data_IF_741351070709
#
_entry.id   IF_741351070709
#
_cell.length_a   1.000
_cell.length_b   1.000
_cell.length_c   1.000
_cell.angle_alpha   90.00
_cell.angle_beta   90.00
_cell.angle_gamma   90.00
#
_symmetry.space_group_name_H-M   'P 1'
#
loop_
_entity.id
_entity.type
_entity.pdbx_description
1 polymer ?
#
# COMPACT_ATOMS: atom_id res chain seq x y z
N UNK A 1 -78.76 21.38 -65.08
CA UNK A 1 -78.39 20.04 -63.68
C UNK A 1 -78.33 21.50 -62.87
N UNK A 2 -78.90 22.49 -62.67
CA UNK A 2 -79.59 23.36 -61.29
C UNK A 2 -81.05 24.05 -61.83
N UNK A 3 -81.68 23.38 -62.70
CA UNK A 3 -82.82 24.01 -62.51
C UNK A 3 -83.73 22.90 -61.31
N UNK A 4 -84.55 23.43 -61.03
CA UNK A 4 -85.53 23.05 -59.55
C UNK A 4 -86.88 23.30 -60.09
N UNK A 5 -87.25 21.86 -60.86
CA UNK A 5 -88.89 21.97 -60.75
C UNK A 5 -89.64 21.89 -59.61
N UNK A 6 -90.04 22.75 -59.06
CA UNK A 6 -90.94 22.79 -57.48
C UNK A 6 -92.50 21.96 -57.76
N UNK A 7 -93.25 21.75 -58.93
CA UNK A 7 -93.84 20.98 -59.44
C UNK A 7 -93.78 19.70 -59.38
N UNK A 8 -92.69 19.44 -60.31
CA UNK A 8 -92.10 18.00 -60.11
C UNK A 8 -91.38 17.32 -58.57
N UNK A 9 -90.69 17.96 -58.10
CA UNK A 9 -89.98 17.81 -56.89
C UNK A 9 -91.67 17.45 -55.94
N UNK A 10 -92.42 18.28 -56.22
CA UNK A 10 -93.39 18.47 -54.83
C UNK A 10 -94.35 17.17 -55.11
N UNK A 11 -94.28 16.83 -56.40
CA UNK A 11 -94.97 15.45 -56.95
C UNK A 11 -94.52 14.18 -56.47
N UNK A 12 -92.90 14.23 -56.90
CA UNK A 12 -91.98 13.12 -56.15
C UNK A 12 -92.19 13.22 -54.88
N UNK A 13 -91.97 14.58 -53.98
CA UNK A 13 -92.22 14.10 -52.33
C UNK A 13 -93.48 13.16 -52.29
N UNK A 14 -94.28 13.73 -52.72
CA UNK A 14 -95.78 13.36 -52.55
C UNK A 14 -96.18 11.79 -52.64
N UNK A 15 -95.87 11.47 -53.97
CA UNK A 15 -95.78 10.34 -53.84
C UNK A 15 -95.56 9.29 -53.54
N UNK A 16 -93.72 9.52 -53.26
CA UNK A 16 -92.80 8.53 -52.74
C UNK A 16 -93.23 9.08 -50.98
N UNK A 17 -94.34 9.72 -50.50
CA UNK A 17 -95.01 9.87 -49.29
C UNK A 17 -93.59 10.00 -48.38
N UNK A 18 -92.93 11.13 -48.41
CA UNK A 18 -91.67 11.41 -47.76
C UNK A 18 -92.15 12.41 -46.57
N UNK A 19 -93.53 12.72 -46.72
CA UNK A 19 -93.71 13.45 -45.16
C UNK A 19 -94.36 12.75 -44.75
N UNK A 20 -95.14 12.29 -44.99
CA UNK A 20 -95.71 10.50 -44.08
C UNK A 20 -94.78 9.80 -43.54
N UNK A 21 -93.69 9.66 -44.11
CA UNK A 21 -92.11 8.80 -43.93
C UNK A 21 -91.46 9.99 -42.48
N UNK A 22 -91.49 10.85 -42.71
CA UNK A 22 -90.68 11.96 -41.88
C UNK A 22 -91.60 12.07 -40.54
N UNK A 23 -93.05 11.69 -40.72
CA UNK A 23 -94.15 11.97 -39.58
C UNK A 23 -94.09 10.66 -39.06
N UNK A 24 -93.97 9.40 -39.71
CA UNK A 24 -93.97 8.38 -38.49
C UNK A 24 -92.41 8.26 -38.32
N UNK A 25 -91.55 8.44 -38.35
CA UNK A 25 -90.00 8.63 -37.86
C UNK A 25 -90.39 9.46 -36.63
N UNK A 26 -90.80 10.75 -36.78
CA UNK A 26 -90.72 11.78 -36.02
C UNK A 26 -91.90 11.50 -34.72
N UNK A 27 -93.26 10.67 -34.64
CA UNK A 27 -93.97 9.79 -33.79
C UNK A 27 -93.65 8.66 -33.27
N UNK A 28 -92.31 8.05 -34.38
CA UNK A 28 -91.75 6.91 -33.68
C UNK A 28 -90.57 6.77 -33.18
N UNK A 29 -89.84 5.85 -33.30
CA UNK A 29 -88.30 5.84 -32.91
C UNK A 29 -87.17 6.18 -34.11
N UNK A 30 -87.02 6.81 -34.35
CA UNK A 30 -86.07 7.41 -35.84
C UNK A 30 -84.71 6.95 -36.19
N UNK A 31 -83.94 6.34 -34.75
CA UNK A 31 -82.97 5.52 -34.71
C UNK A 31 -82.75 3.94 -33.85
N UNK A 32 -82.56 3.01 -34.50
CA UNK A 32 -82.38 1.94 -33.81
C UNK A 32 -80.94 1.09 -33.94
N UNK A 33 -80.39 0.36 -33.11
CA UNK A 33 -79.24 0.16 -33.15
C UNK A 33 -78.85 -1.29 -31.86
N UNK A 34 -78.18 -2.29 -32.39
CA UNK A 34 -77.87 -3.35 -31.98
C UNK A 34 -76.87 -2.97 -30.47
N UNK A 35 -77.39 -3.52 -29.16
CA UNK A 35 -76.83 -2.98 -28.24
C UNK A 35 -75.38 -3.16 -27.98
N UNK A 36 -74.49 -4.24 -28.51
CA UNK A 36 -73.41 -4.56 -28.93
C UNK A 36 -72.74 -3.40 -29.63
N UNK A 37 -73.25 -2.90 -30.83
CA UNK A 37 -72.69 -1.81 -30.88
C UNK A 37 -72.58 -0.71 -30.72
N UNK A 38 -74.33 -0.35 -30.00
CA UNK A 38 -74.02 0.83 -29.40
C UNK A 38 -73.01 1.12 -28.20
N UNK A 39 -72.73 0.26 -28.12
CA UNK A 39 -72.34 -0.17 -26.11
C UNK A 39 -70.61 0.12 -27.14
N UNK A 40 -70.01 -0.56 -27.64
CA UNK A 40 -68.72 -0.47 -28.87
C UNK A 40 -68.66 1.13 -28.47
N UNK A 41 -69.77 1.83 -29.05
CA UNK A 41 -69.63 3.03 -29.78
C UNK A 41 -69.38 4.11 -28.91
N UNK A 42 -70.45 4.13 -27.28
CA UNK A 42 -70.76 4.98 -26.56
C UNK A 42 -70.21 4.71 -25.22
N UNK A 43 -69.57 3.27 -24.57
CA UNK A 43 -69.56 3.11 -23.31
C UNK A 43 -68.52 4.34 -22.90
N UNK A 44 -67.31 4.54 -23.42
CA UNK A 44 -66.35 5.86 -22.52
C UNK A 44 -66.63 7.05 -22.71
N UNK A 45 -68.29 7.27 -22.45
CA UNK A 45 -68.77 8.07 -21.60
C UNK A 45 -69.31 7.77 -20.91
N UNK A 46 -69.53 6.65 -20.51
CA UNK A 46 -70.06 6.69 -18.89
C UNK A 46 -69.55 5.26 -18.46
N UNK A 47 -69.00 6.03 -16.95
CA UNK A 47 -68.09 5.18 -15.88
C UNK A 47 -68.61 3.95 -15.91
N UNK A 48 -69.80 3.43 -15.41
CA UNK A 48 -69.90 2.27 -15.48
C UNK A 48 -70.54 1.18 -16.50
N UNK A 49 -70.14 1.57 -17.99
CA UNK A 49 -69.61 1.02 -19.00
C UNK A 49 -68.30 0.80 -19.46
N UNK A 50 -67.26 1.62 -19.20
CA UNK A 50 -65.70 2.02 -19.41
C UNK A 50 -65.24 1.27 -18.69
N UNK A 51 -63.82 0.93 -18.73
CA UNK A 51 -63.92 -0.06 -20.33
C UNK A 51 -64.45 -0.92 -20.90
N UNK A 52 -64.78 -1.50 -19.84
CA UNK A 52 -65.72 -2.82 -20.21
C UNK A 52 -67.22 -3.16 -18.92
N UNK A 53 -67.67 -3.03 -19.62
CA UNK A 53 -69.32 -3.40 -18.48
C UNK A 53 -69.37 -4.61 -17.41
N UNK A 54 -69.59 -4.51 -16.12
CA UNK A 54 -69.71 -5.70 -15.29
C UNK A 54 -71.50 -6.67 -15.14
N UNK A 55 -72.06 -5.84 -16.23
CA UNK A 55 -73.63 -5.68 -16.04
C UNK A 55 -74.36 -7.01 -16.45
N UNK A 56 -75.21 -7.78 -16.35
CA UNK A 56 -75.84 -9.22 -16.61
C UNK A 56 -75.72 -9.33 -18.41
N UNK A 57 -76.52 -7.97 -19.01
CA UNK A 57 -76.57 -8.01 -20.19
C UNK A 57 -76.06 -6.47 -20.49
N UNK A 58 -76.12 -6.45 -22.45
CA UNK A 58 -75.76 -5.28 -22.76
C UNK A 58 -77.25 -4.50 -22.81
N UNK A 59 -78.06 -4.82 -22.66
CA UNK A 59 -79.26 -4.16 -22.47
C UNK A 59 -78.70 -3.35 -21.29
N UNK A 60 -78.69 -3.82 -19.97
CA UNK A 60 -79.03 -3.21 -18.28
C UNK A 60 -77.51 -2.55 -18.87
N UNK A 61 -76.69 -2.17 -19.60
CA UNK A 61 -75.44 -1.70 -19.70
C UNK A 61 -75.94 -0.01 -20.34
N UNK A 62 -76.42 -0.43 -21.39
CA UNK A 62 -77.19 0.39 -22.10
C UNK A 62 -78.14 1.21 -21.65
N UNK A 63 -78.85 0.72 -20.64
CA UNK A 63 -79.87 1.60 -20.20
C UNK A 63 -79.20 2.59 -18.75
N UNK A 64 -78.48 1.89 -18.22
CA UNK A 64 -77.46 2.30 -17.44
C UNK A 64 -76.21 3.81 -17.87
N UNK A 65 -75.97 3.97 -18.98
CA UNK A 65 -75.51 4.60 -19.96
C UNK A 65 -76.40 5.55 -20.51
N UNK A 66 -77.55 5.94 -20.79
CA UNK A 66 -78.77 6.13 -20.75
C UNK A 66 -79.06 7.35 -19.80
N UNK A 67 -79.72 6.11 -18.61
CA UNK A 67 -79.78 6.85 -17.60
C UNK A 67 -78.69 7.74 -17.01
N UNK A 68 -77.34 7.44 -16.76
CA UNK A 68 -76.40 8.73 -16.86
C UNK A 68 -76.40 9.77 -17.36
N UNK A 69 -76.87 10.13 -18.86
CA UNK A 69 -76.82 11.35 -20.01
C UNK A 69 -78.45 11.66 -19.71
N UNK A 70 -79.12 10.93 -18.81
CA UNK A 70 -80.59 11.70 -18.74
C UNK A 70 -81.30 11.85 -20.34
N UNK A 71 -81.05 10.51 -20.62
CA UNK A 71 -81.85 10.41 -22.08
C UNK A 71 -83.08 9.19 -21.64
N UNK A 72 -83.47 8.91 -20.49
CA UNK A 72 -84.29 7.74 -20.49
C UNK A 72 -86.06 7.51 -20.94
N UNK A 73 -86.37 9.07 -21.59
CA UNK A 73 -87.36 9.70 -21.19
C UNK A 73 -87.53 9.22 -23.27
N UNK A 74 -86.56 9.75 -24.05
CA UNK A 74 -86.55 9.17 -25.24
C UNK A 74 -86.18 8.48 -25.84
N UNK A 75 -85.45 7.19 -25.15
CA UNK A 75 -85.35 6.04 -25.72
C UNK A 75 -85.92 4.85 -25.31
N UNK A 76 -86.67 3.67 -26.04
CA UNK A 76 -86.99 2.76 -25.69
C UNK A 76 -86.05 1.03 -26.10
N UNK A 77 -86.47 0.42 -24.94
CA UNK A 77 -85.29 -1.06 -25.26
C UNK A 77 -85.96 -2.21 -25.71
N UNK A 78 -85.55 -2.93 -26.44
CA UNK A 78 -86.42 -4.20 -27.13
C UNK A 78 -85.22 -4.90 -26.74
N UNK A 79 -85.38 -6.34 -27.19
CA UNK A 79 -85.10 -7.44 -26.92
C UNK A 79 -83.60 -7.43 -27.03
N UNK A 80 -83.23 -6.67 -28.05
CA UNK A 80 -81.73 -7.07 -28.72
C UNK A 80 -80.96 -5.67 -29.56
N UNK A 81 -81.85 -4.53 -29.34
CA UNK A 81 -81.62 -3.26 -29.61
C UNK A 81 -82.38 -1.87 -28.98
N UNK A 82 -81.72 -1.18 -28.83
CA UNK A 82 -82.17 0.31 -28.67
C UNK A 82 -82.82 0.96 -29.73
N UNK A 83 -83.87 1.69 -29.15
CA UNK A 83 -84.59 2.64 -30.27
C UNK A 83 -84.55 4.02 -29.38
N UNK A 84 -83.95 4.66 -30.23
CA UNK A 84 -83.90 6.48 -30.67
C UNK A 84 -84.77 7.19 -30.76
N UNK A 85 -85.48 8.39 -30.10
CA UNK A 85 -86.68 8.87 -30.61
C UNK A 85 -85.54 10.19 -31.52
N UNK A 86 -85.62 10.91 -30.75
CA UNK A 86 -84.61 11.84 -31.18
C UNK A 86 -83.37 12.43 -31.69
N UNK A 87 -82.83 13.21 -32.34
CA UNK A 87 -81.63 13.07 -32.78
C UNK A 87 -80.68 13.44 -32.04
N UNK A 88 -81.40 14.49 -31.39
CA UNK A 88 -80.41 15.56 -30.47
C UNK A 88 -79.90 14.72 -29.25
N UNK A 89 -80.25 13.44 -29.06
CA UNK A 89 -79.43 12.11 -28.15
C UNK A 89 -78.22 11.60 -28.63
N UNK A 90 -78.38 11.17 -29.50
CA UNK A 90 -77.80 11.06 -30.66
C UNK A 90 -75.99 12.03 -30.87
N UNK A 91 -76.68 13.10 -31.21
CA UNK A 91 -75.71 14.38 -31.35
C UNK A 91 -74.78 14.15 -30.01
N UNK A 92 -75.62 14.45 -29.13
CA UNK A 92 -75.30 15.07 -27.73
C UNK A 92 -74.43 13.46 -27.18
N UNK A 93 -74.53 12.33 -27.58
CA UNK A 93 -73.72 11.59 -27.37
C UNK A 93 -72.12 11.10 -28.06
N UNK A 94 -72.27 12.02 -29.23
CA UNK A 94 -71.30 11.64 -30.13
C UNK A 94 -70.29 12.92 -29.97
N UNK A 95 -71.07 14.11 -29.34
CA UNK A 95 -70.32 15.24 -28.90
C UNK A 95 -69.07 15.02 -27.87
N UNK A 96 -70.01 14.20 -26.75
CA UNK A 96 -69.29 13.94 -25.63
C UNK A 96 -68.05 12.77 -25.76
N UNK A 97 -68.29 11.53 -26.74
CA UNK A 97 -67.64 11.19 -27.34
C UNK A 97 -66.33 11.47 -28.01
N UNK A 98 -66.79 12.84 -28.98
CA UNK A 98 -65.20 13.62 -29.94
C UNK A 98 -64.61 13.84 -28.77
N UNK A 99 -65.31 14.58 -27.11
CA UNK A 99 -64.51 15.04 -26.46
C UNK A 99 -63.84 14.28 -25.66
N UNK A 100 -63.90 12.93 -25.69
CA UNK A 100 -63.30 11.83 -24.76
C UNK A 100 -62.00 11.24 -25.47
N UNK A 101 -62.12 11.16 -26.64
CA UNK A 101 -61.31 9.82 -27.78
C UNK A 101 -59.43 11.35 -27.48
N UNK A 102 -59.47 12.60 -27.40
CA UNK A 102 -58.51 13.00 -27.28
C UNK A 102 -57.85 12.62 -25.87
N UNK A 103 -58.22 12.43 -25.23
CA UNK A 103 -58.12 12.30 -23.48
C UNK A 103 -57.24 10.68 -23.41
N UNK A 104 -58.34 9.69 -23.76
CA UNK A 104 -57.70 8.67 -23.77
C UNK A 104 -57.15 8.28 -24.97
N UNK A 105 -56.57 9.02 -25.40
CA UNK A 105 -55.50 8.72 -26.77
C UNK A 105 -54.35 9.39 -25.99
N UNK A 106 -54.00 10.62 -25.32
CA UNK A 106 -53.47 10.95 -24.39
C UNK A 106 -53.07 9.97 -23.04
N UNK A 107 -53.69 9.63 -23.01
CA UNK A 107 -53.27 8.70 -21.13
C UNK A 107 -52.79 7.05 -22.47
N UNK A 108 -52.93 6.89 -23.25
CA UNK A 108 -52.27 5.41 -23.82
C UNK A 108 -51.09 6.35 -23.98
N UNK A 109 -51.21 7.30 -24.77
CA UNK A 109 -49.41 7.52 -25.05
C UNK A 109 -48.62 8.06 -23.89
N UNK A 110 -49.12 8.34 -23.34
CA UNK A 110 -48.70 8.44 -21.84
C UNK A 110 -48.03 7.06 -20.86
N UNK A 111 -49.15 6.66 -20.94
CA UNK A 111 -48.81 4.94 -20.93
C UNK A 111 -47.73 4.14 -21.36
N UNK A 112 -47.58 4.33 -22.97
CA UNK A 112 -46.37 4.27 -23.47
C UNK A 112 -45.47 4.75 -23.74
N UNK A 113 -45.51 5.99 -23.50
CA UNK A 113 -44.18 6.74 -23.52
C UNK A 113 -43.39 6.23 -21.74
N UNK A 114 -44.03 6.22 -20.82
CA UNK A 114 -43.72 5.34 -19.59
C UNK A 114 -43.22 4.29 -19.80
N UNK A 115 -43.91 3.49 -20.44
CA UNK A 115 -43.58 2.10 -20.83
C UNK A 115 -41.54 2.10 -21.73
N UNK A 116 -42.06 2.69 -22.07
CA UNK A 116 -40.88 2.77 -22.94
C UNK A 116 -39.54 3.14 -22.22
N UNK A 117 -40.13 4.50 -21.44
CA UNK A 117 -38.69 5.10 -20.59
C UNK A 117 -38.35 3.79 -19.38
N UNK A 118 -39.38 3.59 -19.00
CA UNK A 118 -39.07 2.33 -18.00
C UNK A 118 -38.19 1.09 -18.71
N UNK A 119 -38.02 1.29 -19.61
CA UNK A 119 -37.29 -0.31 -20.16
C UNK A 119 -35.94 0.56 -20.71
N UNK A 120 -35.80 1.76 -21.14
CA UNK A 120 -34.31 2.41 -21.33
C UNK A 120 -33.79 2.53 -19.84
N UNK A 121 -34.28 2.72 -19.19
CA UNK A 121 -33.67 3.42 -17.61
C UNK A 121 -33.25 1.48 -17.06
N UNK A 122 -34.05 0.68 -17.74
CA UNK A 122 -33.85 -0.78 -16.98
C UNK A 122 -32.59 -1.53 -17.61
N UNK A 123 -32.14 -0.86 -18.96
CA UNK A 123 -30.71 -1.34 -19.92
C UNK A 123 -29.84 -0.36 -19.02
N UNK A 124 -30.26 0.70 -19.25
CA UNK A 124 -29.18 1.72 -18.71
C UNK A 124 -28.83 1.69 -16.79
N UNK A 125 -29.63 0.60 -15.95
CA UNK A 125 -29.07 0.20 -14.78
C UNK A 125 -28.31 -0.92 -14.97
N UNK A 126 -28.13 -1.85 -16.22
CA UNK A 126 -27.48 -2.99 -15.81
C UNK A 126 -26.06 -2.69 -15.88
N UNK A 127 -25.79 -1.19 -16.53
CA UNK A 127 -24.20 -0.95 -16.50
C UNK A 127 -23.91 -1.84 -14.96
N UNK A 128 -24.51 -1.42 -13.97
CA UNK A 128 -24.47 -1.49 -12.20
C UNK A 128 -23.56 -2.92 -12.13
N UNK A 129 -24.12 -3.48 -12.84
CA UNK A 129 -24.52 -5.03 -12.75
C UNK A 129 -22.81 -5.72 -13.50
N UNK A 130 -22.65 -4.86 -14.61
CA UNK A 130 -21.52 -4.85 -15.04
C UNK A 130 -19.96 -4.73 -14.39
N UNK A 131 -20.41 -3.10 -13.95
CA UNK A 131 -19.65 -2.77 -12.82
C UNK A 131 -19.14 -3.18 -12.03
N UNK A 132 -19.74 -3.84 -11.25
CA UNK A 132 -19.93 -5.25 -9.96
C UNK A 132 -19.34 -6.36 -10.40
N UNK A 133 -19.32 -7.07 -11.33
CA UNK A 133 -18.30 -7.83 -12.11
C UNK A 133 -16.91 -7.64 -12.82
N UNK A 134 -16.92 -6.68 -12.99
CA UNK A 134 -15.57 -6.30 -13.09
C UNK A 134 -14.92 -5.96 -12.14
N UNK A 135 -15.40 -5.22 -11.23
CA UNK A 135 -14.68 -4.95 -10.10
C UNK A 135 -14.28 -6.12 -9.24
N UNK A 136 -14.89 -7.10 -9.12
CA UNK A 136 -14.54 -8.32 -8.69
C UNK A 136 -13.34 -8.88 -9.37
N UNK A 137 -13.63 -8.84 -10.63
CA UNK A 137 -12.62 -9.73 -11.70
C UNK A 137 -11.59 -9.28 -11.38
N UNK A 138 -11.23 -7.62 -11.34
CA UNK A 138 -9.99 -6.97 -11.05
C UNK A 138 -9.18 -7.43 -9.74
N UNK A 139 -9.86 -7.16 -8.43
CA UNK A 139 -9.63 -7.99 -7.41
C UNK A 139 -8.74 -9.66 -7.63
N UNK A 140 -9.97 -10.27 -7.84
CA UNK A 140 -9.54 -11.02 -8.47
C UNK A 140 -7.87 -11.74 -9.21
N UNK A 141 -8.18 -10.90 -10.18
CA UNK A 141 -6.95 -11.04 -11.30
C UNK A 141 -5.56 -10.46 -10.50
N UNK A 142 -5.78 -9.33 -9.49
CA UNK A 142 -4.37 -9.21 -8.57
C UNK A 142 -4.40 -10.12 -7.71
N UNK A 143 -4.83 -10.76 -7.29
CA UNK A 143 -4.70 -11.55 -6.17
C UNK A 143 -4.37 -12.73 -6.71
N UNK A 144 -4.71 -13.37 -7.80
CA UNK A 144 -3.62 -14.53 -8.55
C UNK A 144 -2.38 -14.31 -9.14
N UNK A 145 -2.57 -13.15 -9.52
CA UNK A 145 -1.37 -12.52 -9.58
C UNK A 145 -0.10 -12.74 -8.79
N UNK A 146 -0.86 -11.81 -7.24
CA UNK A 146 -0.13 -12.10 -6.29
C UNK A 146 0.89 -13.48 -6.31
N UNK A 147 -0.37 -14.33 -5.53
CA UNK A 147 0.27 -15.59 -5.29
C UNK A 147 0.86 -16.19 -6.28
N UNK A 148 0.82 -15.90 -7.78
CA UNK A 148 1.78 -16.66 -8.85
C UNK A 148 3.32 -16.06 -8.62
N UNK A 149 3.63 -14.97 -8.19
CA UNK A 149 4.48 -13.67 -8.00
C UNK A 149 5.52 -14.94 -6.74
N UNK A 150 4.65 -14.72 -5.68
CA UNK A 150 4.94 -15.15 -4.57
C UNK A 150 5.52 -16.42 -4.30
N UNK A 151 4.59 -17.13 -5.63
CA UNK A 151 4.53 -18.80 -4.59
C UNK A 151 6.01 -19.25 -4.37
N UNK A 152 7.23 -19.06 -5.45
CA UNK A 152 8.47 -19.61 -4.99
C UNK A 152 9.38 -18.72 -3.97
N UNK A 153 9.10 -17.71 -3.64
CA UNK A 153 9.60 -16.66 -3.05
C UNK A 153 10.53 -17.46 -1.66
N UNK A 154 9.70 -18.48 -0.67
CA UNK A 154 10.31 -19.29 0.39
C UNK A 154 12.14 -20.09 -0.52
N UNK A 155 11.74 -20.42 -1.58
CA UNK A 155 12.84 -21.29 -1.90
C UNK A 155 14.06 -20.35 -2.69
N UNK A 156 13.52 -18.90 -2.83
CA UNK A 156 14.62 -18.06 -3.69
C UNK A 156 15.85 -17.37 -2.87
N UNK A 157 16.81 -17.39 -3.33
CA UNK A 157 18.09 -17.04 -2.10
C UNK A 157 18.18 -15.69 -1.54
N UNK A 158 17.94 -15.06 -2.12
CA UNK A 158 17.47 -13.18 -2.10
C UNK A 158 15.91 -13.39 -1.07
N UNK A 159 15.20 -14.17 -0.90
CA UNK A 159 13.68 -14.45 -0.14
C UNK A 159 12.56 -13.63 -1.19
N UNK A 160 13.09 -13.33 -2.28
CA UNK A 160 11.71 -12.17 -3.04
C UNK A 160 12.25 -10.83 -2.91
N UNK A 161 13.20 -10.56 -2.66
CA UNK A 161 14.17 -9.46 -2.56
C UNK A 161 13.81 -8.51 -4.10
N UNK A 162 13.97 -8.99 -5.08
CA UNK A 162 13.96 -9.01 -6.58
C UNK A 162 12.55 -9.23 -7.23
N UNK A 163 11.75 -9.47 -6.30
CA UNK A 163 10.00 -9.72 -6.82
C UNK A 163 10.05 -8.42 -6.79
N UNK A 164 8.71 -7.93 -7.97
CA UNK A 164 8.44 -6.73 -8.27
C UNK A 164 6.76 -7.31 -7.74
N UNK A 165 6.10 -6.05 -7.17
CA UNK A 165 5.23 -6.32 -6.65
C UNK A 165 3.84 -5.61 -7.55
N UNK A 166 2.95 -6.35 -8.12
CA UNK A 166 2.00 -5.89 -9.53
C UNK A 166 1.53 -4.74 -8.75
N UNK A 167 0.63 -4.10 -9.88
CA UNK A 167 -0.27 -2.71 -9.69
C UNK A 167 -1.25 -2.76 -8.78
N UNK A 168 -1.53 -2.30 -7.68
CA UNK A 168 -3.09 -2.65 -7.11
C UNK A 168 -4.20 -2.04 -7.70
N UNK A 169 -5.43 -2.90 -8.06
CA UNK A 169 -6.11 -1.43 -7.95
C UNK A 169 -6.78 -0.60 -6.57
N UNK A 170 -7.20 0.55 -7.13
CA UNK A 170 -6.93 1.87 -5.89
C UNK A 170 -7.33 1.25 -4.68
N UNK A 171 -8.56 0.37 -4.45
CA UNK A 171 -9.61 -0.66 -3.37
C UNK A 171 -8.58 -1.38 -2.64
N UNK A 172 -7.61 -1.68 -3.32
CA UNK A 172 -6.45 -2.51 -2.19
C UNK A 172 -5.09 -1.62 -2.30
N UNK A 173 -5.02 -0.55 -2.00
CA UNK A 173 -4.06 -0.26 -2.00
C UNK A 173 -3.30 -0.30 -0.83
N UNK A 174 -4.29 0.04 0.08
CA UNK A 174 -3.95 -0.39 1.95
C UNK A 174 -3.85 -1.71 2.03
N UNK A 175 -4.39 -2.37 1.48
CA UNK A 175 -4.00 -3.99 1.60
C UNK A 175 -2.39 -4.24 0.56
N UNK A 176 -2.50 -3.74 -0.19
CA UNK A 176 -0.96 -4.25 -0.49
C UNK A 176 -0.10 -3.45 0.28
N UNK A 177 0.12 -2.29 1.13
CA UNK A 177 0.61 -1.64 1.80
C UNK A 177 1.07 -2.42 3.21
N UNK A 178 0.06 -2.97 3.81
CA UNK A 178 -0.18 -3.85 4.89
C UNK A 178 0.70 -4.86 4.56
N UNK A 179 0.31 -6.00 3.20
CA UNK A 179 1.21 -7.22 2.71
C UNK A 179 2.57 -7.08 2.90
N UNK A 180 3.01 -5.48 2.16
CA UNK A 180 4.65 -5.54 1.60
C UNK A 180 5.37 -5.29 3.68
N UNK A 181 4.22 -4.98 4.46
CA UNK A 181 4.96 -4.61 5.91
C UNK A 181 4.87 -6.16 6.40
N UNK A 182 4.10 -7.03 5.98
CA UNK A 182 3.97 -8.31 6.81
C UNK A 182 5.09 -9.03 6.22
N UNK A 183 5.42 -8.68 4.70
CA UNK A 183 6.04 -9.57 3.49
C UNK A 183 7.69 -9.34 4.23
N UNK A 184 7.88 -8.03 4.40
CA UNK A 184 9.33 -7.50 4.81
C UNK A 184 9.29 -8.06 6.17
N UNK A 185 8.36 -8.29 7.28
CA UNK A 185 8.82 -8.88 8.59
C UNK A 185 8.98 -10.07 8.62
N UNK A 186 8.28 -11.12 7.73
CA UNK A 186 8.77 -12.46 7.22
C UNK A 186 10.06 -12.36 6.40
N UNK A 187 10.10 -12.08 5.92
CA UNK A 187 11.76 -12.07 4.79
C UNK A 187 12.69 -11.83 6.23
N UNK A 188 12.50 -10.84 7.14
CA UNK A 188 13.86 -10.66 8.29
C UNK A 188 13.88 -11.49 9.15
N UNK A 189 12.61 -12.21 9.32
CA UNK A 189 12.57 -13.38 9.97
C UNK A 189 13.38 -14.61 9.54
N UNK A 190 12.67 -14.85 8.27
CA UNK A 190 14.07 -15.98 7.55
C UNK A 190 15.27 -15.98 7.68
N UNK A 191 16.08 -14.33 7.14
CA UNK A 191 17.56 -14.29 7.77
C UNK A 191 17.92 -14.46 8.26
N UNK A 192 17.24 -14.37 9.70
CA UNK A 192 17.09 -13.88 11.07
C UNK A 192 17.43 -15.51 11.51
N UNK A 193 16.71 -16.12 10.98
CA UNK A 193 16.39 -17.40 11.49
C UNK A 193 17.49 -18.72 11.27
N UNK A 194 18.36 -18.17 9.81
CA UNK A 194 19.26 -18.79 9.26
C UNK A 194 20.42 -18.58 9.67
N UNK A 195 21.08 -17.46 10.40
CA UNK A 195 21.77 -17.19 11.22
C UNK A 195 22.24 -17.99 12.32
N UNK A 196 23.64 -18.86 11.74
CA UNK A 196 24.19 -19.43 13.26
C UNK A 196 24.24 -19.16 14.71
N UNK A 197 23.47 -19.15 15.61
CA UNK A 197 23.74 -18.66 17.27
C UNK A 197 25.46 -18.35 17.55
N UNK A 198 26.08 -18.54 16.80
CA UNK A 198 27.47 -18.57 17.38
C UNK A 198 28.47 -17.31 16.45
N UNK A 199 27.46 -17.05 14.87
CA UNK A 199 27.67 -16.01 14.30
C UNK A 199 26.81 -14.67 14.49
N UNK A 200 25.79 -14.42 15.45
CA UNK A 200 24.87 -14.02 15.64
C UNK A 200 25.48 -12.62 16.54
N UNK A 201 26.60 -12.81 17.34
CA UNK A 201 27.57 -11.78 18.16
C UNK A 201 28.46 -10.82 17.13
N UNK A 202 28.69 -11.70 15.78
CA UNK A 202 29.54 -10.75 14.47
C UNK A 202 28.30 -9.99 14.21
N UNK A 203 27.25 -10.59 13.68
CA UNK A 203 26.61 -10.15 12.92
C UNK A 203 26.14 -8.27 13.81
N UNK A 204 25.51 -9.12 15.27
CA UNK A 204 25.44 -7.45 15.58
C UNK A 204 26.43 -6.40 15.68
N UNK A 205 27.88 -6.63 15.78
CA UNK A 205 29.12 -6.12 15.98
C UNK A 205 29.43 -5.27 14.39
N UNK A 206 28.95 -5.88 13.47
CA UNK A 206 28.88 -5.19 11.87
C UNK A 206 27.82 -4.58 11.62
N UNK A 207 26.65 -4.71 12.05
CA UNK A 207 25.85 -4.02 12.13
C UNK A 207 25.90 -2.33 12.78
N UNK A 208 26.37 -2.94 14.08
CA UNK A 208 26.99 -1.93 14.74
C UNK A 208 27.94 -0.68 14.13
N UNK A 209 28.92 -1.43 13.55
CA UNK A 209 29.87 -0.73 12.79
C UNK A 209 29.67 -0.01 11.36
N UNK A 210 28.17 -0.69 10.97
CA UNK A 210 27.40 -0.32 9.38
C UNK A 210 27.63 1.25 10.09
N UNK A 211 26.29 0.98 10.99
CA UNK A 211 25.64 2.64 11.56
C UNK A 211 26.63 3.48 11.71
N UNK A 212 27.88 3.19 12.15
CA UNK A 212 29.03 4.39 11.92
C UNK A 212 29.81 4.93 11.33
N UNK A 213 30.57 4.01 10.17
CA UNK A 213 31.39 3.63 9.67
C UNK A 213 30.78 3.43 8.14
N UNK A 214 29.25 3.27 7.68
CA UNK A 214 29.20 3.26 6.59
C UNK A 214 29.18 4.89 5.84
N UNK A 215 29.40 4.94 4.57
CA UNK A 215 29.67 6.58 3.69
C UNK A 215 31.18 6.86 4.26
N UNK A 216 31.87 6.93 6.00
CA UNK A 216 32.48 8.06 5.88
C UNK A 216 34.21 7.10 5.78
N UNK A 217 34.14 5.91 5.61
CA UNK A 217 35.21 4.86 5.42
C UNK A 217 35.22 3.59 4.12
N UNK A 218 35.52 4.00 3.56
CA UNK A 218 35.65 3.30 2.30
C UNK A 218 35.51 1.51 2.80
N UNK A 219 36.89 1.36 3.15
CA UNK A 219 36.82 -0.47 3.77
C UNK A 219 37.60 -0.42 4.92
N UNK A 220 36.19 -0.91 5.92
CA UNK A 220 36.38 -1.17 7.41
C UNK A 220 36.33 -2.83 7.30
N UNK A 221 36.49 -3.69 6.15
CA UNK A 221 36.72 -5.06 6.74
C UNK A 221 35.85 -5.81 7.13
N UNK A 222 34.27 -5.55 6.50
CA UNK A 222 33.12 -5.96 6.59
C UNK A 222 32.91 -7.63 5.74
N UNK A 223 33.26 -7.54 4.39
CA UNK A 223 33.30 -9.27 3.79
C UNK A 223 34.11 -10.53 4.93
N UNK A 224 35.37 -10.11 5.82
CA UNK A 224 36.14 -11.10 6.41
C UNK A 224 35.40 -11.61 8.02
N UNK A 225 35.77 -12.63 8.43
CA UNK A 225 35.23 -13.11 9.76
C UNK A 225 35.98 -12.09 10.28
N UNK A 226 35.27 -11.95 11.42
CA UNK A 226 35.85 -11.28 12.95
C UNK A 226 35.50 -12.04 14.17
N UNK A 227 37.16 -12.99 14.68
CA UNK A 227 37.37 -13.44 15.48
C UNK A 227 37.62 -12.38 16.65
N UNK A 228 37.63 -11.34 16.74
CA UNK A 228 37.80 -10.81 18.31
C UNK A 228 39.12 -11.03 18.95
N UNK A 229 39.23 -12.23 19.23
CA UNK A 229 40.55 -12.98 19.73
C UNK A 229 41.75 -13.45 19.17
N UNK A 230 42.53 -12.12 18.57
CA UNK A 230 43.95 -12.70 17.56
C UNK A 230 44.91 -13.21 18.30
N UNK A 231 45.07 -12.80 19.28
CA UNK A 231 46.45 -12.79 20.22
C UNK A 231 46.32 -14.26 20.71
N UNK A 232 45.00 -14.59 21.00
CA UNK A 232 44.96 -16.53 20.99
C UNK A 232 45.26 -17.27 20.50
N UNK A 233 45.09 -16.91 18.92
CA UNK A 233 45.08 -17.51 17.55
C UNK A 233 46.93 -17.80 17.67
N UNK A 234 47.24 -19.13 17.19
CA UNK A 234 48.34 -19.47 16.63
C UNK A 234 48.97 -18.94 15.52
N UNK A 235 48.19 -18.13 14.73
CA UNK A 235 48.31 -17.95 13.03
C UNK A 235 49.17 -16.62 13.86
N UNK A 236 48.43 -16.06 14.54
CA UNK A 236 49.54 -14.60 14.67
C UNK A 236 50.59 -14.56 15.80
N UNK A 237 50.31 -15.47 16.64
CA UNK A 237 51.16 -15.53 17.76
C UNK A 237 51.26 -16.94 18.46
N UNK A 238 52.23 -17.49 17.27
CA UNK A 238 52.80 -18.95 17.16
C UNK A 238 53.33 -19.30 18.51
N UNK A 239 54.12 -18.16 19.04
CA UNK A 239 55.26 -18.70 20.26
C UNK A 239 54.81 -18.02 21.65
N UNK A 240 53.79 -16.89 21.79
CA UNK A 240 53.52 -16.69 22.61
C UNK A 240 51.86 -16.60 22.88
N UNK A 241 51.13 -17.36 22.29
CA UNK A 241 49.49 -17.48 22.44
C UNK A 241 49.38 -18.15 23.77
N UNK A 242 49.83 -19.35 24.13
CA UNK A 242 49.73 -19.98 25.81
C UNK A 242 50.15 -18.99 26.79
N UNK A 243 50.70 -18.31 26.69
CA UNK A 243 51.63 -17.24 27.69
C UNK A 243 50.46 -16.23 27.59
N UNK A 244 49.75 -15.82 26.63
CA UNK A 244 48.74 -14.80 26.78
C UNK A 244 47.68 -15.05 26.87
N UNK A 245 47.05 -16.98 26.95
CA UNK A 245 45.97 -17.52 27.43
C UNK A 245 46.44 -17.35 29.26
N UNK A 246 47.36 -17.95 29.30
CA UNK A 246 47.57 -18.05 30.74
C UNK A 246 47.61 -16.34 31.53
N UNK A 247 48.06 -15.78 30.99
CA UNK A 247 48.02 -14.03 31.84
C UNK A 247 46.32 -13.80 31.38
N UNK A 248 45.23 -14.18 30.27
CA UNK A 248 44.28 -13.75 30.63
C UNK A 248 43.43 -14.39 31.29
N UNK A 249 43.94 -15.75 31.67
CA UNK A 249 43.15 -16.34 32.53
C UNK A 249 43.46 -16.26 34.21
N UNK A 250 44.57 -15.59 34.42
CA UNK A 250 44.72 -14.94 35.92
C UNK A 250 44.70 -13.89 35.72
N UNK A 251 44.30 -12.69 34.96
CA UNK A 251 43.64 -11.60 34.65
C UNK A 251 41.96 -11.93 34.90
N UNK A 252 41.45 -13.21 34.58
CA UNK A 252 39.87 -13.15 34.59
C UNK A 252 39.90 -13.40 35.95
N UNK A 253 40.32 -14.58 37.06
CA UNK A 253 40.75 -14.64 38.02
C UNK A 253 40.51 -13.29 39.06
N UNK A 254 42.03 -12.52 38.76
CA UNK A 254 41.77 -11.21 39.62
C UNK A 254 40.51 -10.27 39.18
N UNK A 255 39.93 -10.37 37.98
CA UNK A 255 38.97 -8.90 37.74
C UNK A 255 37.85 -8.87 37.02
N UNK A 256 37.69 -10.39 37.52
CA UNK A 256 35.98 -11.02 37.24
C UNK A 256 35.49 -10.27 35.90
N UNK A 257 36.07 -10.40 34.96
CA UNK A 257 35.33 -10.02 33.54
C UNK A 257 34.59 -11.28 32.75
N UNK A 258 33.77 -10.89 32.17
CA UNK A 258 32.66 -11.50 31.94
C UNK A 258 33.48 -12.02 30.50
N UNK A 259 33.58 -11.46 29.37
CA UNK A 259 33.93 -12.11 28.24
C UNK A 259 35.01 -10.60 27.82
N UNK A 260 36.36 -11.61 26.72
CA UNK A 260 37.36 -10.57 26.01
C UNK A 260 36.45 -10.11 24.63
N UNK A 261 36.46 -8.78 24.77
CA UNK A 261 36.02 -8.20 23.25
C UNK A 261 36.58 -8.21 22.42
N UNK A 262 38.11 -7.37 22.49
CA UNK A 262 39.09 -7.90 21.48
C UNK A 262 40.52 -7.89 22.11
N UNK A 263 41.05 -8.31 20.89
CA UNK A 263 43.37 -8.90 21.17
C UNK A 263 43.94 -8.39 20.27
N UNK A 264 44.76 -7.93 20.05
CA UNK A 264 45.53 -7.59 18.91
C UNK A 264 47.14 -7.24 19.14
N UNK A 265 48.04 -7.22 18.30
CA UNK A 265 49.35 -6.54 18.50
C UNK A 265 49.24 -4.94 18.09
N UNK A 266 49.62 -4.02 18.61
CA UNK A 266 49.54 -2.45 18.15
C UNK A 266 51.04 -1.32 18.17
N UNK A 267 51.11 -1.11 17.81
CA UNK A 267 52.27 -0.04 17.61
C UNK A 267 51.33 1.47 18.43
N UNK A 268 52.26 1.23 19.22
CA UNK A 268 52.35 3.14 20.44
C UNK A 268 53.17 3.76 20.18
N UNK A 269 52.82 5.22 20.22
CA UNK A 269 53.48 6.26 20.45
C UNK A 269 53.50 6.64 21.87
N UNK A 270 54.30 7.11 23.01
CA UNK A 270 54.75 7.54 23.89
C UNK A 270 54.87 9.13 24.36
N UNK A 271 54.75 9.80 25.13
CA UNK A 271 54.76 10.89 25.31
C UNK A 271 56.35 11.59 25.31
N UNK A 272 57.31 10.55 25.12
CA UNK A 272 58.73 10.88 24.62
C UNK A 272 59.08 10.49 22.98
N UNK A 273 58.25 10.15 22.63
CA UNK A 273 58.22 10.20 20.89
C UNK A 273 58.94 8.82 20.87
N UNK A 274 58.72 7.90 21.79
CA UNK A 274 59.39 6.54 21.84
C UNK A 274 58.13 5.50 21.32
N UNK A 275 58.64 5.22 20.36
CA UNK A 275 57.40 4.42 19.15
C UNK A 275 57.94 2.54 20.20
N UNK A 276 56.67 2.00 20.44
CA UNK A 276 56.57 0.97 21.20
C UNK A 276 56.34 -0.34 20.87
N UNK A 277 56.06 -1.58 20.89
CA UNK A 277 55.45 -2.41 20.14
C UNK A 277 54.36 -2.93 21.69
N UNK A 278 53.39 -3.10 21.85
CA UNK A 278 51.99 -3.70 22.64
C UNK A 278 51.83 -4.12 22.52
N UNK A 279 50.78 -4.92 23.21
CA UNK A 279 49.23 -5.65 22.69
C UNK A 279 48.25 -4.71 23.45
N UNK A 280 47.04 -4.85 22.56
CA UNK A 280 46.03 -3.99 23.00
C UNK A 280 44.91 -5.49 23.58
N UNK A 281 44.39 -5.56 25.14
CA UNK A 281 43.48 -6.47 25.38
C UNK A 281 42.26 -5.66 25.68
N UNK A 282 41.12 -6.18 25.18
CA UNK A 282 39.91 -5.13 25.95
C UNK A 282 38.78 -6.20 26.13
N UNK A 283 38.35 -5.90 27.62
CA UNK A 283 37.52 -6.73 28.23
C UNK A 283 36.27 -5.99 28.30
N UNK A 284 35.04 -6.43 28.97
CA UNK A 284 33.74 -5.58 29.17
C UNK A 284 33.77 -4.64 30.33
N UNK A 285 34.88 -4.63 31.15
CA UNK A 285 35.20 -3.70 32.13
C UNK A 285 36.18 -2.67 31.47
N UNK A 286 36.96 -3.34 31.44
CA UNK A 286 38.38 -2.80 31.40
C UNK A 286 39.33 -3.01 29.84
N UNK A 287 39.68 -1.82 29.25
CA UNK A 287 41.05 -1.71 28.46
C UNK A 287 42.70 -2.42 29.05
N UNK A 288 43.19 -2.86 28.88
CA UNK A 288 44.41 -3.16 28.96
C UNK A 288 45.33 -3.21 27.96
N UNK A 289 46.71 -2.59 28.65
CA UNK A 289 47.84 -2.38 27.98
C UNK A 289 49.16 -3.64 28.32
N UNK A 290 49.58 -4.42 27.40
CA UNK A 290 50.32 -5.56 27.72
C UNK A 290 51.81 -4.97 26.79
N UNK A 291 53.09 -5.61 27.37
CA UNK A 291 53.65 -5.68 27.21
C UNK A 291 54.02 -7.07 26.28
N UNK A 292 54.06 -6.97 25.10
CA UNK A 292 54.27 -8.73 23.81
C UNK A 292 55.98 -9.46 24.33
N UNK A 293 57.08 -8.11 24.78
CA UNK A 293 58.42 -9.15 25.28
C UNK A 293 58.77 -9.17 26.47
N UNK A 294 57.73 -8.84 27.69
CA UNK A 294 57.69 -9.30 28.70
C UNK A 294 56.34 -10.36 29.56
N UNK A 295 56.42 -11.16 28.52
CA UNK A 295 55.54 -12.55 28.65
C UNK A 295 54.09 -11.81 28.64
N UNK A 296 53.36 -10.89 28.02
CA UNK A 296 52.36 -10.05 28.18
C UNK A 296 52.12 -9.47 29.32
N UNK A 297 52.75 -9.07 30.35
CA UNK A 297 52.53 -8.18 31.58
C UNK A 297 51.64 -7.06 31.54
N UNK A 298 50.60 -6.74 32.07
CA UNK A 298 49.84 -5.75 31.82
C UNK A 298 50.99 -4.94 32.99
N UNK A 299 50.82 -3.48 31.41
CA UNK A 299 51.46 -2.39 32.35
C UNK A 299 50.83 -1.14 32.14
N UNK A 300 49.52 -0.87 31.97
CA UNK A 300 48.32 -0.40 32.11
C UNK A 300 46.91 -0.83 32.30
N UNK A 301 46.02 -0.49 33.07
CA UNK A 301 44.66 -0.51 32.90
C UNK A 301 44.30 0.68 32.96
N UNK A 302 43.07 0.24 31.93
CA UNK A 302 42.19 1.70 31.77
C UNK A 302 40.49 1.29 31.63
N UNK A 303 39.57 1.79 33.19
CA UNK A 303 38.57 1.49 32.76
C UNK A 303 37.57 2.00 31.39
N UNK A 304 36.63 1.20 31.17
CA UNK A 304 35.69 1.61 30.16
C UNK A 304 34.73 2.75 30.18
N UNK A 305 34.70 2.60 31.50
CA UNK A 305 34.02 3.98 32.40
C UNK A 305 34.67 5.30 31.89
N UNK A 306 35.98 5.20 31.79
CA UNK A 306 36.81 6.43 31.38
C UNK A 306 36.95 6.47 29.83
N UNK A 307 36.57 5.44 28.72
CA UNK A 307 36.88 6.03 27.22
C UNK A 307 35.35 6.98 27.18
N UNK A 308 36.05 7.73 26.69
CA UNK A 308 34.58 8.68 25.58
C UNK A 308 34.08 8.53 24.64
N UNK A 309 35.39 8.32 23.66
CA UNK A 309 35.14 8.03 22.45
C UNK A 309 36.00 7.88 21.50
N UNK A 310 36.14 6.65 20.20
CA UNK A 310 37.34 6.63 19.45
C UNK A 310 36.81 7.40 18.01
N UNK A 311 38.05 7.88 17.77
CA UNK A 311 38.72 8.38 16.36
C UNK A 311 39.02 7.42 15.35
N UNK A 312 38.75 7.49 14.18
CA UNK A 312 39.28 6.53 13.30
C UNK A 312 39.52 7.27 12.29
N UNK A 313 40.57 7.13 11.51
CA UNK A 313 41.39 7.69 9.69
C UNK A 313 39.86 7.33 9.06
N UNK A 314 39.55 8.00 8.14
CA UNK A 314 38.66 7.66 6.56
C UNK A 314 39.59 6.76 5.60
N UNK A 315 40.90 6.78 5.67
CA UNK A 315 41.80 5.77 4.92
C UNK A 315 41.28 3.83 4.50
N UNK A 316 42.29 3.44 4.32
CA UNK A 316 42.64 1.73 4.59
C UNK A 316 43.76 1.68 5.76
N UNK A 317 44.28 2.76 6.68
CA UNK A 317 45.49 2.54 7.71
C UNK A 317 44.89 2.09 9.19
N UNK A 318 45.54 1.48 9.74
CA UNK A 318 44.92 1.28 10.86
C UNK A 318 45.11 1.55 11.93
N UNK A 319 44.95 3.41 12.36
CA UNK A 319 45.18 4.04 13.00
C UNK A 319 43.66 4.07 14.02
N UNK A 320 43.80 3.83 15.19
CA UNK A 320 42.56 4.07 16.04
C UNK A 320 43.38 4.96 17.54
N UNK A 321 42.43 6.02 17.64
CA UNK A 321 43.06 6.84 19.05
C UNK A 321 41.64 6.96 20.08
N UNK A 322 41.46 6.42 21.22
CA UNK A 322 40.94 6.37 22.36
C UNK A 322 40.91 7.29 22.85
N UNK A 323 39.47 8.34 23.05
CA UNK A 323 39.54 9.71 23.62
C UNK A 323 39.39 9.34 25.30
N UNK A 324 39.83 9.56 26.46
CA UNK A 324 39.59 9.34 27.60
C UNK A 324 39.33 10.55 28.48
N UNK A 325 38.33 10.06 29.48
CA UNK A 325 37.84 11.42 30.06
C UNK A 325 39.05 11.72 31.47
N UNK A 326 39.04 12.72 31.11
CA UNK A 326 40.27 13.54 32.09
C UNK A 326 41.86 12.86 31.72
N UNK A 327 42.64 11.67 31.16
CA UNK A 327 43.10 11.24 30.76
C UNK A 327 43.48 11.67 29.72
N UNK A 328 44.57 11.70 29.21
CA UNK A 328 45.64 11.31 27.79
C UNK A 328 44.97 10.83 26.54
N UNK A 329 44.84 10.99 25.68
CA UNK A 329 44.15 9.73 24.53
C UNK A 329 45.22 8.96 23.98
N UNK A 330 44.70 7.62 24.36
CA UNK A 330 45.61 6.43 23.59
C UNK A 330 46.14 6.31 22.27
N UNK A 331 46.96 6.80 21.39
CA UNK A 331 46.67 6.76 20.24
C UNK A 331 47.50 5.18 19.99
N UNK A 332 46.88 4.05 19.06
CA UNK A 332 47.54 3.18 18.45
C UNK A 332 47.01 3.05 17.39
N UNK A 333 47.99 2.27 16.64
CA UNK A 333 48.28 1.78 15.43
C UNK A 333 47.78 0.51 15.67
N UNK A 334 47.14 -0.62 14.93
CA UNK A 334 47.08 -2.08 14.64
C UNK A 334 48.35 -2.40 13.57
N UNK A 335 49.06 -3.38 13.95
CA UNK A 335 50.24 -3.94 13.25
C UNK A 335 50.02 -5.73 13.17
N UNK A 336 51.21 -6.32 12.59
CA UNK A 336 51.67 -7.93 12.57
C UNK A 336 50.27 -8.33 12.43
N UNK A 337 49.19 -8.28 11.56
CA UNK A 337 48.28 -8.74 11.04
C UNK A 337 48.85 -9.87 9.82
N UNK A 338 47.94 -11.26 10.46
CA UNK A 338 47.92 -12.30 8.95
C UNK A 338 46.59 -12.55 8.43
N UNK A 339 46.27 -12.49 6.98
CA UNK A 339 46.45 -11.77 6.32
C UNK A 339 47.30 -10.17 5.97
N UNK A 340 48.44 -9.82 5.76
CA UNK A 340 48.62 -8.39 6.21
C UNK A 340 47.56 -7.42 5.65
N UNK A 341 47.08 -7.61 4.65
CA UNK A 341 45.93 -6.48 4.12
C UNK A 341 44.44 -6.37 5.02
N UNK A 342 44.73 -7.06 5.81
CA UNK A 342 43.63 -6.90 7.08
C UNK A 342 42.98 -5.41 7.79
N UNK A 343 41.70 -5.55 7.46
CA UNK A 343 41.50 -4.04 8.17
C UNK A 343 40.04 -4.53 9.37
N UNK A 344 41.16 -4.30 10.51
CA UNK A 344 40.79 -5.15 11.75
C UNK A 344 39.72 -3.23 12.48
N UNK A 345 39.82 -2.06 11.59
CA UNK A 345 39.43 -0.94 12.45
C UNK A 345 37.92 -1.16 12.64
N UNK A 346 37.34 -1.85 11.63
CA UNK A 346 35.74 -1.54 11.45
C UNK A 346 35.60 -2.44 12.48
N UNK A 347 36.17 -3.90 13.17
CA UNK A 347 35.94 -4.81 13.72
C UNK A 347 36.29 -4.38 15.22
N UNK A 348 37.10 -3.47 15.82
CA UNK A 348 37.37 -2.61 17.21
C UNK A 348 36.69 -2.06 17.54
N UNK A 349 36.01 -1.15 16.15
CA UNK A 349 34.71 -0.14 16.32
C UNK A 349 33.00 -0.53 16.25
N UNK A 350 33.47 -1.80 15.72
CA UNK A 350 31.87 -2.84 16.08
C UNK A 350 31.59 -3.11 16.91
N UNK A 351 32.49 -3.70 17.59
CA UNK A 351 32.44 -4.69 18.58
C UNK A 351 32.48 -3.63 19.96
N UNK A 352 33.04 -2.72 20.11
CA UNK A 352 32.74 -1.34 21.31
C UNK A 352 31.42 -0.93 21.20
N UNK A 353 31.13 -0.70 19.84
CA UNK A 353 29.83 0.34 19.46
C UNK A 353 28.82 -0.65 20.38
N UNK A 354 28.81 -2.21 19.87
CA UNK A 354 27.77 -3.27 20.31
C UNK A 354 28.03 -3.07 21.40
N UNK A 355 29.03 -3.56 22.28
CA UNK A 355 29.05 -3.31 23.92
C UNK A 355 28.76 -1.78 24.94
N UNK A 356 28.87 -0.92 24.08
CA UNK A 356 28.40 0.11 24.62
C UNK A 356 27.07 0.47 24.60
N UNK A 357 26.56 -0.07 23.58
CA UNK A 357 24.98 -0.24 23.10
C UNK A 357 24.11 -0.94 24.21
N UNK A 358 24.74 -1.89 24.65
CA UNK A 358 24.23 -3.01 25.71
C UNK A 358 24.14 -2.70 27.29
N UNK A 359 25.51 -1.50 26.72
CA UNK A 359 25.05 -1.06 28.60
C UNK A 359 24.36 0.16 28.57
N UNK A 360 23.79 0.47 27.02
CA UNK A 360 23.11 2.12 27.69
C UNK A 360 23.85 3.13 27.43
N UNK A 361 24.73 3.30 27.19
CA UNK A 361 25.80 4.28 27.09
C UNK A 361 26.78 4.47 25.32
N UNK A 362 26.52 6.06 24.98
CA UNK A 362 26.97 6.53 24.13
C UNK A 362 28.26 6.46 23.84
N UNK A 363 28.86 5.88 23.05
CA UNK A 363 30.30 5.36 22.10
C UNK A 363 30.01 6.99 21.54
N UNK A 364 31.17 8.41 21.39
CA UNK A 364 31.40 9.32 20.28
C UNK A 364 32.50 8.26 19.39
N UNK A 365 32.01 8.12 18.60
CA UNK A 365 32.96 7.58 17.30
C UNK A 365 32.78 8.65 16.16
N UNK A 366 34.39 9.02 15.97
CA UNK A 366 34.66 10.56 14.78
C UNK A 366 35.42 10.04 13.98
N UNK A 367 34.90 10.08 12.58
CA UNK A 367 36.09 9.48 11.27
C UNK A 367 36.44 10.76 11.17
N UNK A 368 38.07 11.14 11.44
CA UNK A 368 38.15 12.29 10.05
C UNK A 368 39.98 11.99 10.44
N UNK A 369 40.53 12.57 9.02
CA UNK A 369 41.83 12.20 8.58
C UNK A 369 42.91 13.02 9.72
N UNK A 370 42.38 14.46 9.93
CA UNK A 370 42.88 14.85 11.74
C UNK A 370 42.49 14.92 12.57
N UNK A 371 42.89 13.91 13.83
CA UNK A 371 42.47 13.75 14.26
C UNK A 371 43.01 14.59 15.90
N UNK A 372 42.56 15.16 16.46
CA UNK A 372 42.81 16.22 17.48
C UNK A 372 43.21 15.36 18.96
N UNK A 373 44.16 15.25 19.96
CA UNK A 373 44.46 15.11 20.72
C UNK A 373 44.88 15.65 21.98
N UNK A 374 44.63 15.59 23.17
CA UNK A 374 44.95 16.32 23.97
C UNK A 374 46.30 15.75 24.43
N UNK A 375 47.63 16.53 24.62
CA UNK A 375 48.68 15.76 24.93
C UNK A 375 49.25 17.06 26.43
N UNK A 376 48.94 16.77 27.63
CA UNK A 376 49.74 18.10 28.26
C UNK A 376 48.74 19.23 28.19
N UNK A 377 47.86 19.75 28.22
CA UNK A 377 47.85 20.86 28.05
C UNK A 377 47.25 21.66 26.43
N UNK A 378 48.67 21.33 25.44
CA UNK A 378 48.93 21.20 24.03
C UNK A 378 47.64 20.43 23.38
N UNK A 379 47.33 21.05 22.43
CA UNK A 379 46.19 20.13 20.93
C UNK A 379 47.38 19.89 20.06
N UNK A 380 47.44 18.61 19.68
CA UNK A 380 48.45 17.83 19.04
C UNK A 380 47.65 17.05 17.79
N UNK A 381 47.91 16.99 16.78
CA UNK A 381 47.15 16.59 15.51
C UNK A 381 47.63 15.28 15.36
N UNK A 382 46.90 14.20 15.30
CA UNK A 382 47.55 12.67 15.06
C UNK A 382 46.77 12.62 12.85
N UNK A 383 47.83 12.70 12.36
CA UNK A 383 47.79 12.25 11.14
C UNK A 383 48.14 11.57 10.17
N UNK A 384 47.47 10.86 9.07
CA UNK A 384 48.75 9.70 8.12
C UNK A 384 48.88 10.48 6.89
N UNK A 385 50.18 9.76 6.14
CA UNK A 385 50.62 9.39 5.34
C UNK A 385 51.21 8.28 4.66
N UNK A 386 50.48 8.02 3.39
CA UNK A 386 50.85 6.99 3.09
C UNK A 386 52.11 7.64 1.69
N UNK A 387 53.39 6.72 2.12
CA UNK A 387 54.90 6.81 1.48
C UNK A 387 54.89 5.39 0.88
N UNK A 388 56.04 5.35 -0.28
CA UNK A 388 56.38 4.57 -1.27
C UNK A 388 57.48 3.60 -0.48
N UNK A 389 58.27 4.62 0.56
CA UNK A 389 59.33 3.65 1.01
C UNK A 389 59.25 2.95 2.57
N UNK A 390 57.91 2.90 2.41
CA UNK A 390 57.46 2.21 4.51
C UNK A 390 57.16 0.80 4.22
N UNK A 391 57.45 -0.02 4.48
CA UNK A 391 57.49 -1.54 4.59
C UNK A 391 56.84 -1.91 6.13
N UNK A 392 56.94 -1.06 6.71
CA UNK A 392 56.41 -1.73 8.42
C UNK A 392 55.46 -0.17 8.75
N UNK A 393 54.36 -0.11 9.43
CA UNK A 393 53.62 1.11 9.87
C UNK A 393 54.37 1.78 10.96
N UNK A 394 55.09 2.95 11.33
CA UNK A 394 55.31 3.26 12.22
C UNK A 394 55.17 4.78 12.25
N UNK A 395 54.97 5.28 13.58
CA UNK A 395 54.58 6.79 14.03
C UNK A 395 56.25 7.69 13.39
N UNK A 396 56.28 8.81 12.91
CA UNK A 396 57.17 9.75 12.75
C UNK A 396 56.40 11.14 13.69
N UNK A 397 57.32 12.17 14.30
CA UNK A 397 57.12 13.48 14.41
C UNK A 397 56.80 14.39 13.35
N UNK A 398 55.58 15.03 13.64
CA UNK A 398 55.71 16.15 12.21
C UNK A 398 55.89 17.65 13.31
N UNK A 399 55.79 18.56 13.03
CA UNK A 399 55.32 20.35 13.20
C UNK A 399 54.62 19.90 14.04
N UNK A 400 53.29 19.61 13.82
CA UNK A 400 51.87 19.77 14.21
C UNK A 400 51.48 18.67 14.92
N UNK A 401 52.49 17.88 15.36
CA UNK A 401 51.73 16.52 15.94
C UNK A 401 52.52 15.27 15.63
N UNK A 402 51.84 14.22 14.80
CA UNK A 402 52.47 13.07 14.72
C UNK A 402 51.88 12.29 13.40
N UNK A 403 52.68 12.07 12.74
CA UNK A 403 52.20 11.34 11.59
C UNK A 403 52.58 9.87 11.53
N UNK A 404 51.36 9.15 11.20
CA UNK A 404 51.70 7.60 10.79
C UNK A 404 52.00 7.39 9.07
N UNK A 405 53.18 7.12 9.17
CA UNK A 405 53.25 6.13 7.54
C UNK A 405 52.79 5.12 7.48
N UNK A 406 51.94 4.69 6.39
CA UNK A 406 51.61 3.45 5.84
C UNK A 406 51.87 2.92 5.03
N UNK A 407 52.23 1.83 4.62
CA UNK A 407 52.52 1.41 3.27
C UNK A 407 51.37 1.72 2.37
N UNK A 408 51.34 2.28 1.57
CA UNK A 408 50.97 1.45 0.09
C UNK A 408 50.55 0.33 -0.29
N UNK A 409 49.45 -0.24 -0.10
CA UNK A 409 48.18 -1.47 -0.82
C UNK A 409 48.73 -0.80 -2.64
#
# INVERSE_FOLDING_TARGET
PLVFDEERCRHQVSYLGLLENVRVRRAGFAYRQPYDRFLLRYKMTCEYTWPNHLMATDGAATQALMEQHGFQDDVAYGHTKIFIRTPRTLFALEQERANLIPIIVLLLQKVWRGALARKRCRYLRAIYTIMAYYKRHKVKLYLLELVQRFQAVRSMADYGKSVVWPEPPAVLAQFQESSKLIFCRWRARQLVTNIPPSEMGQIKAKVAALEVLHGLRKNWGCSRNWRQNYLVSAEENPTLAPQFAKQVSALKDKMHFSSVLFSCHVRKINRCNKRTDRALLITDQHLYKMDPRKQYRVKKTIPLSTVTGVSVTSGEDQLVVFHLQNQKGLVVCLHKMQPADDNRVGELVGVLVDHFRRIKRELQVKVADCIPLSLNSRKRLVTVATGSNVTVPDFAKSRDGFVLYWPRS
#
